data_IF_047926565036
#
_entry.id   IF_047926565036
#
_cell.length_a   1.000
_cell.length_b   1.000
_cell.length_c   1.000
_cell.angle_alpha   90.00
_cell.angle_beta   90.00
_cell.angle_gamma   90.00
#
_symmetry.space_group_name_H-M   'P 1'
#
loop_
_entity.id
_entity.type
_entity.pdbx_description
1 polymer ?
#
# COMPACT_ATOMS: atom_id res chain seq x y z
N UNK A 1 3.92 4.82 -18.01
CA UNK A 1 2.30 5.27 -17.75
C UNK A 1 2.20 4.93 -16.17
N UNK A 2 1.77 6.12 -15.96
CA UNK A 2 1.52 6.42 -14.24
C UNK A 2 0.21 6.10 -13.62
N UNK A 3 0.42 4.96 -12.98
CA UNK A 3 -0.81 4.35 -12.24
C UNK A 3 -0.77 4.83 -11.14
N UNK A 4 -2.36 5.61 -10.63
CA UNK A 4 -2.87 6.25 -9.40
C UNK A 4 -3.54 5.22 -8.76
N UNK A 5 -3.32 5.46 -7.54
CA UNK A 5 -4.12 4.47 -6.68
C UNK A 5 -4.78 5.25 -5.69
N UNK A 6 -6.10 4.66 -5.53
CA UNK A 6 -6.46 5.72 -5.04
C UNK A 6 -7.14 4.61 -3.23
N UNK A 7 -6.68 5.18 -2.36
CA UNK A 7 -6.79 4.71 -0.81
C UNK A 7 -8.28 4.88 0.01
N UNK A 8 -9.18 4.36 0.17
CA UNK A 8 -10.10 4.50 1.07
C UNK A 8 -10.23 3.66 2.64
N UNK A 9 -10.78 3.88 3.65
CA UNK A 9 -10.56 3.69 5.55
C UNK A 9 -12.22 2.87 5.77
N UNK A 10 -12.28 2.24 5.16
CA UNK A 10 -13.65 1.51 6.24
C UNK A 10 -13.39 1.00 7.84
N UNK A 11 -14.11 0.39 8.35
CA UNK A 11 -13.85 0.37 10.09
C UNK A 11 -13.11 -1.06 10.18
N UNK A 12 -12.97 -1.71 9.29
CA UNK A 12 -12.15 -3.35 9.43
C UNK A 12 -11.16 -2.94 8.51
N UNK A 13 -11.28 -2.47 7.25
CA UNK A 13 -10.64 -2.62 5.68
C UNK A 13 -9.94 -1.48 5.09
N UNK A 14 -9.13 -1.37 4.44
CA UNK A 14 -8.68 -0.16 3.31
C UNK A 14 -8.84 -1.04 2.26
N UNK A 15 -9.90 0.37 1.11
CA UNK A 15 -9.98 -0.49 -0.44
C UNK A 15 -8.53 0.38 -1.24
N UNK A 16 -8.25 -0.49 -1.92
CA UNK A 16 -7.18 0.37 -2.67
C UNK A 16 -7.70 -0.28 -4.34
N UNK A 17 -7.60 1.09 -5.13
CA UNK A 17 -8.24 0.87 -6.16
C UNK A 17 -7.29 1.54 -7.28
N UNK A 18 -7.70 1.59 -8.19
CA UNK A 18 -6.87 2.02 -9.44
C UNK A 18 -8.02 1.95 -10.62
N UNK A 19 -7.97 3.09 -11.50
CA UNK A 19 -8.28 3.16 -12.76
C UNK A 19 -7.75 2.61 -14.08
N UNK A 20 -8.46 1.89 -15.20
CA UNK A 20 -7.81 1.67 -16.15
C UNK A 20 -7.78 3.09 -17.11
N UNK A 21 -5.85 2.64 -17.26
CA UNK A 21 -5.62 4.14 -17.96
C UNK A 21 -5.87 4.05 -19.62
N UNK A 22 -6.58 2.48 -20.38
CA UNK A 22 -6.24 2.98 -21.52
C UNK A 22 -8.09 3.08 -21.81
N UNK A 23 -8.07 4.01 -22.62
CA UNK A 23 -9.58 4.64 -23.40
C UNK A 23 -10.51 3.30 -23.97
N UNK A 24 -10.23 2.42 -24.39
CA UNK A 24 -10.92 1.29 -24.46
C UNK A 24 -11.65 0.73 -22.99
N UNK A 25 -10.79 0.60 -22.08
CA UNK A 25 -11.60 0.11 -20.60
C UNK A 25 -11.97 1.58 -19.70
N UNK A 26 -12.27 2.90 -20.67
CA UNK A 26 -12.61 3.83 -19.37
C UNK A 26 -13.61 3.71 -18.49
N UNK A 27 -13.93 4.15 -17.84
CA UNK A 27 -14.83 3.47 -16.58
C UNK A 27 -14.83 2.28 -15.81
N UNK A 28 -13.49 1.39 -16.01
CA UNK A 28 -13.41 0.07 -14.97
C UNK A 28 -12.08 0.54 -14.73
N UNK A 29 -11.70 -0.56 -13.76
CA UNK A 29 -10.89 -0.50 -12.29
C UNK A 29 -11.15 -1.55 -12.07
N UNK A 30 -9.54 -1.67 -10.89
CA UNK A 30 -9.11 -2.65 -10.03
C UNK A 30 -9.46 -2.15 -8.38
N UNK A 31 -9.91 -2.86 -7.44
CA UNK A 31 -9.92 -2.75 -6.51
C UNK A 31 -9.35 -3.64 -5.91
N UNK A 32 -8.65 -3.57 -4.35
CA UNK A 32 -8.23 -4.79 -3.43
C UNK A 32 -9.08 -4.21 -2.38
N UNK A 33 -9.09 -5.28 -1.20
CA UNK A 33 -9.37 -5.14 0.08
C UNK A 33 -8.08 -5.51 1.22
N UNK A 34 -7.32 -4.65 2.04
CA UNK A 34 -6.28 -4.86 2.74
C UNK A 34 -7.39 -5.12 3.81
N UNK A 35 -6.72 -5.88 4.84
CA UNK A 35 -7.57 -5.75 6.39
C UNK A 35 -6.01 -4.33 7.32
N UNK A 36 -7.19 -3.99 8.29
CA UNK A 36 -6.34 -2.64 8.56
C UNK A 36 -4.89 -3.66 9.50
N UNK A 37 -6.09 -4.89 10.40
CA UNK A 37 -4.70 -5.41 11.14
C UNK A 37 -3.42 -6.13 10.18
N UNK A 38 -3.55 -6.65 9.31
CA UNK A 38 -2.51 -7.18 8.62
C UNK A 38 -1.90 -5.65 8.31
N UNK A 39 -1.64 -4.49 7.26
CA UNK A 39 -1.36 -3.09 7.40
C UNK A 39 -0.48 -3.13 8.82
N UNK A 40 -1.22 -3.20 10.26
CA UNK A 40 -0.37 -2.87 11.54
C UNK A 40 0.74 -3.77 11.58
N UNK A 41 -0.01 -5.03 11.27
CA UNK A 41 1.13 -5.86 11.22
C UNK A 41 2.47 -5.69 10.70
N UNK A 42 2.25 -5.51 9.34
CA UNK A 42 3.37 -5.15 8.12
C UNK A 42 4.56 -4.08 9.05
N UNK A 43 3.68 -3.14 9.07
CA UNK A 43 4.11 -1.58 9.93
C UNK A 43 5.18 -1.86 10.86
N UNK A 44 4.81 -2.96 12.10
CA UNK A 44 5.34 -3.20 13.04
C UNK A 44 6.56 -4.35 12.79
N UNK A 45 6.62 -5.02 11.46
CA UNK A 45 7.67 -5.69 11.41
C UNK A 45 8.74 -5.02 10.60
N UNK A 46 8.59 -4.26 9.24
CA UNK A 46 9.24 -2.99 8.58
C UNK A 46 9.33 -1.89 9.06
N UNK A 47 8.88 -0.99 9.90
CA UNK A 47 8.92 0.11 10.22
C UNK A 47 10.60 0.45 10.64
N UNK A 48 10.55 1.56 10.08
CA UNK A 48 11.90 2.24 10.24
C UNK A 48 12.88 1.83 9.02
N UNK A 49 12.62 0.54 8.18
CA UNK A 49 13.38 -0.02 7.28
C UNK A 49 13.47 0.99 5.98
N UNK A 50 14.43 1.14 5.28
CA UNK A 50 13.86 1.57 4.02
C UNK A 50 14.51 0.71 2.40
N UNK A 51 14.27 0.87 1.43
CA UNK A 51 14.38 -0.06 0.61
C UNK A 51 13.38 -1.65 0.50
N UNK A 52 12.21 -1.14 1.64
CA UNK A 52 11.27 -2.35 1.38
C UNK A 52 10.71 -2.65 -0.01
N UNK A 53 10.55 -3.71 -0.21
CA UNK A 53 10.04 -4.47 -1.50
C UNK A 53 8.83 -5.17 -1.14
N UNK A 54 7.82 -5.47 -1.98
CA UNK A 54 6.36 -5.97 -1.65
C UNK A 54 6.90 -7.73 -1.14
N UNK A 55 8.46 -8.44 -1.90
CA UNK A 55 9.03 -9.31 -1.81
C UNK A 55 9.39 -9.88 -0.47
N UNK A 56 9.72 -8.65 0.19
CA UNK A 56 10.73 -8.75 1.56
C UNK A 56 9.40 -8.63 2.44
N UNK A 57 8.36 -7.85 2.27
CA UNK A 57 6.86 -7.99 3.70
C UNK A 57 6.26 -8.88 2.89
N UNK A 58 6.53 -9.79 1.97
CA UNK A 58 5.68 -11.02 1.93
C UNK A 58 6.22 -12.29 2.51
N UNK A 59 7.95 -11.93 2.68
CA UNK A 59 8.85 -12.67 3.39
C UNK A 59 8.61 -12.66 4.78
N UNK A 60 8.15 -11.12 5.51
CA UNK A 60 8.63 -11.32 6.89
C UNK A 60 6.94 -11.44 7.59
N UNK A 61 5.73 -11.73 5.96
CA UNK A 61 4.70 -11.80 6.54
C UNK A 61 4.04 -13.65 6.25
N UNK A 62 5.53 -14.41 5.85
CA UNK A 62 4.85 -15.77 5.31
C UNK A 62 4.45 -16.88 6.07
N UNK A 63 5.01 -16.66 7.13
CA UNK A 63 4.38 -17.53 8.38
C UNK A 63 3.31 -16.70 9.19
N UNK A 64 2.57 -15.87 8.32
CA UNK A 64 1.31 -15.30 8.98
C UNK A 64 0.25 -15.85 7.63
N UNK A 65 -1.32 -15.51 8.20
CA UNK A 65 -2.48 -15.91 7.40
C UNK A 65 -2.71 -14.53 6.95
N UNK A 66 -2.31 -13.42 7.12
CA UNK A 66 -2.35 -11.92 6.75
C UNK A 66 -2.13 -11.79 5.45
N UNK A 67 -1.07 -12.08 4.90
CA UNK A 67 -0.74 -11.98 3.49
C UNK A 67 -0.04 -12.94 2.81
N UNK A 68 -1.21 -13.62 1.81
CA UNK A 68 -1.11 -15.10 1.08
C UNK A 68 -0.01 -14.50 -0.27
N UNK A 69 -0.49 -13.37 -0.59
CA UNK A 69 0.50 -13.14 -2.06
C UNK A 69 1.16 -11.53 -1.48
N UNK A 70 2.00 -11.98 -3.08
CA UNK A 70 3.14 -10.36 -3.37
C UNK A 70 1.61 -9.15 -3.75
N UNK A 71 0.91 -9.37 -3.94
CA UNK A 71 -0.01 -8.35 -4.31
C UNK A 71 -0.60 -7.45 -3.38
N UNK A 72 -0.69 -8.65 -2.05
CA UNK A 72 -1.44 -7.69 -1.36
C UNK A 72 -0.58 -7.06 -0.40
N UNK A 73 0.49 -7.58 -0.55
CA UNK A 73 1.92 -7.10 0.35
C UNK A 73 2.26 -5.54 -0.28
N UNK A 74 1.89 -5.48 -1.68
CA UNK A 74 2.56 -4.68 -2.40
C UNK A 74 1.24 -2.82 -2.09
N UNK A 75 -0.30 -4.10 -1.61
CA UNK A 75 -1.49 -3.26 -1.87
C UNK A 75 -1.24 -2.42 -0.24
N UNK A 76 -0.24 -3.50 0.72
CA UNK A 76 -0.19 -3.05 1.90
C UNK A 76 0.52 -2.14 2.08
N UNK A 77 1.27 -1.88 1.49
CA UNK A 77 2.97 -0.63 1.30
C UNK A 77 1.91 0.08 0.35
N UNK A 78 0.94 0.38 -0.27
CA UNK A 78 0.14 1.13 -1.15
C UNK A 78 -0.22 2.24 0.41
N UNK A 79 -1.22 1.23 1.41
CA UNK A 79 -1.76 2.08 2.22
C UNK A 79 -0.97 2.51 3.22
N UNK A 80 0.01 1.98 3.46
CA UNK A 80 0.93 2.88 4.30
C UNK A 80 1.92 4.12 3.73
N UNK A 81 1.58 4.04 2.31
CA UNK A 81 1.95 5.71 1.72
C UNK A 81 0.97 6.19 1.92
N UNK A 82 -0.47 6.31 1.56
CA UNK A 82 -1.82 6.98 1.71
C UNK A 82 -1.71 7.97 3.36
N UNK A 83 -1.60 6.44 4.55
CA UNK A 83 -1.50 6.86 5.64
C UNK A 83 0.06 7.76 6.15
N UNK A 84 0.82 8.00 4.73
CA UNK A 84 2.15 8.69 5.56
C UNK A 84 3.05 8.55 6.16
N UNK A 85 2.90 7.06 5.88
CA UNK A 85 3.70 6.15 6.63
C UNK A 85 4.99 5.27 6.18
N UNK A 86 4.58 5.63 5.03
CA UNK A 86 5.57 5.17 4.31
C UNK A 86 5.87 6.05 2.87
N UNK A 87 7.09 6.25 2.29
CA UNK A 87 7.50 6.83 0.78
C UNK A 87 7.72 5.86 -0.08
N UNK A 88 7.16 6.26 -1.06
CA UNK A 88 7.84 5.34 -2.61
C UNK A 88 9.26 6.51 -2.98
N UNK A 89 10.35 5.56 -2.67
CA UNK A 89 11.96 6.03 -3.22
C UNK A 89 11.98 6.01 -4.13
N UNK A 90 11.98 4.59 -5.22
CA UNK A 90 12.35 4.68 -6.73
C UNK A 90 11.58 3.40 -6.78
N UNK A 91 11.38 3.41 -8.40
CA UNK A 91 11.00 2.28 -9.26
C UNK A 91 11.98 1.78 -9.69
N UNK A 92 12.45 0.23 -9.44
CA UNK A 92 13.86 0.17 -10.03
C UNK A 92 13.76 -0.59 -11.57
N UNK A 93 14.57 -1.60 -12.01
CA UNK A 93 14.57 -2.38 -12.99
C UNK A 93 13.66 -3.54 -13.47
N UNK A 94 13.29 -3.60 -14.28
CA UNK A 94 11.78 -4.08 -13.78
C UNK A 94 10.62 -4.34 -12.69
N UNK A 95 10.04 -3.19 -13.10
CA UNK A 95 8.74 -2.19 -12.61
C UNK A 95 8.55 -2.52 -10.95
N UNK A 96 10.29 -2.85 -10.45
CA UNK A 96 9.80 -3.03 -8.72
C UNK A 96 9.88 -1.42 -7.79
N UNK A 97 9.08 -2.16 -7.44
CA UNK A 97 8.87 -0.23 -6.62
C UNK A 97 10.00 -0.50 -5.04
N UNK A 98 10.62 0.64 -4.27
CA UNK A 98 11.23 0.61 -3.25
C UNK A 98 10.40 1.21 -2.05
N UNK A 99 10.17 1.52 -0.97
CA UNK A 99 9.48 2.02 -0.21
C UNK A 99 10.43 2.19 1.24
N UNK A 100 10.49 3.37 1.74
CA UNK A 100 11.06 3.95 2.92
C UNK A 100 9.88 4.04 4.11
N UNK A 101 9.70 3.04 4.83
CA UNK A 101 9.04 3.06 5.84
C UNK A 101 9.04 3.62 7.09
N UNK A 102 8.22 4.43 7.60
CA UNK A 102 8.75 5.58 8.54
C UNK A 102 8.60 4.50 9.87
N UNK A 103 9.33 4.92 11.02
CA UNK A 103 8.57 4.38 12.54
C UNK A 103 7.94 5.11 12.57
N UNK A 104 6.57 3.56 13.72
CA UNK A 104 5.71 4.69 14.08
C UNK A 104 5.85 5.54 15.42
N UNK A 105 5.66 6.59 15.57
CA UNK A 105 4.17 7.59 16.40
C UNK A 105 3.08 6.77 16.17
N UNK A 106 2.33 6.54 16.97
CA UNK A 106 1.01 6.27 16.82
C UNK A 106 0.60 7.51 16.99
N UNK A 107 0.17 8.50 16.07
CA UNK A 107 -0.75 9.64 15.88
C UNK A 107 -1.66 8.79 14.93
N UNK A 108 -2.96 8.57 15.42
CA UNK A 108 -4.15 7.77 14.56
C UNK A 108 -4.81 9.23 14.32
N UNK A 109 -5.18 9.05 12.49
CA UNK A 109 -5.46 10.41 12.12
C UNK A 109 -7.25 10.37 12.72
N UNK A 110 -7.67 11.37 13.08
CA UNK A 110 -9.06 11.82 13.57
C UNK A 110 -9.85 11.45 12.15
N UNK A 111 -10.78 10.23 12.34
CA UNK A 111 -11.68 10.50 11.18
C UNK A 111 -11.94 11.20 9.84
N UNK A 112 -11.22 11.27 8.95
CA UNK A 112 -11.71 11.88 7.84
C UNK A 112 -11.28 10.74 6.45
N UNK A 113 -12.36 11.27 5.99
CA UNK A 113 -12.64 10.73 4.54
C UNK A 113 -11.28 11.20 3.67
N UNK A 114 -10.61 10.75 3.66
CA UNK A 114 -8.93 11.31 2.56
C UNK A 114 -9.00 10.61 1.36
N UNK A 115 -9.95 10.82 0.63
CA UNK A 115 -9.23 10.76 -1.14
C UNK A 115 -7.81 11.40 -1.12
N UNK A 116 -6.93 10.51 -0.73
CA UNK A 116 -5.71 11.08 -1.38
C UNK A 116 -5.39 10.61 -2.46
N UNK A 117 -5.21 11.59 -3.59
CA UNK A 117 -5.01 11.41 -4.76
C UNK A 117 -3.25 11.50 -5.10
N UNK A 118 -2.68 10.10 -5.12
CA UNK A 118 -1.19 10.35 -4.89
C UNK A 118 -0.71 9.71 -6.74
N UNK A 119 -0.66 10.41 -7.45
CA UNK A 119 0.02 9.55 -8.46
C UNK A 119 1.35 9.64 -8.29
N UNK A 120 2.06 8.11 -8.73
CA UNK A 120 3.50 7.49 -8.52
C UNK A 120 4.37 7.69 -9.74
N UNK A 121 5.25 8.66 -9.64
CA UNK A 121 6.32 9.30 -10.28
C UNK A 121 6.89 7.86 -10.90
#
# INVERSE_FOLDING_TARGET
MRQTYHVFESEGYFFVLSFALSRARRGSGYFNLVDKAAVDYVHGRVGGTRGVTAKQVLAAAQRTRHIPTRLLALNVLYVLVALRWATITRAGEHRQLFFAVRKGRRTQPEGTRRSLVRPID
#
